data_IF_889382006085
#
_entry.id   IF_889382006085
#
_cell.length_a   1.000
_cell.length_b   1.000
_cell.length_c   1.000
_cell.angle_alpha   90.00
_cell.angle_beta   90.00
_cell.angle_gamma   90.00
#
_symmetry.space_group_name_H-M   'P 1'
#
loop_
_entity.id
_entity.type
_entity.pdbx_description
1 polymer ?
#
# COMPACT_ATOMS: atom_id res chain seq x y z
N UNK A 1 14.09 -1.20 -6.03
CA UNK A 1 13.28 -2.18 -4.88
C UNK A 1 11.77 -1.44 -5.50
N UNK A 2 10.46 -2.50 -5.69
CA UNK A 2 9.38 -2.43 -5.15
C UNK A 2 9.20 -3.11 -3.75
N UNK A 3 8.13 -2.34 -3.10
CA UNK A 3 7.82 -2.30 -1.59
C UNK A 3 5.95 -2.43 -2.01
N UNK A 4 5.41 -2.94 -2.24
CA UNK A 4 3.99 -3.09 -2.13
C UNK A 4 3.07 -3.40 -0.90
N UNK A 5 2.30 -2.27 -0.77
CA UNK A 5 1.30 -2.12 0.71
C UNK A 5 0.14 -3.10 -0.12
N UNK A 6 -0.08 -3.37 1.13
CA UNK A 6 -1.61 -3.65 0.83
C UNK A 6 -2.64 -3.96 2.65
N UNK A 7 -3.99 -4.05 2.17
CA UNK A 7 -5.10 -3.81 3.51
C UNK A 7 -6.01 -3.25 3.80
N UNK A 8 -7.09 -3.37 3.69
CA UNK A 8 -8.10 -2.57 4.09
C UNK A 8 -7.76 -0.99 4.31
N UNK A 9 -8.53 -0.33 4.06
CA UNK A 9 -8.94 1.00 4.66
C UNK A 9 -9.07 1.04 5.95
N UNK A 10 -8.12 2.25 6.76
CA UNK A 10 -7.82 2.44 8.16
C UNK A 10 -7.09 1.95 8.72
N UNK A 11 -6.19 0.65 8.01
CA UNK A 11 -5.11 0.01 8.97
C UNK A 11 -3.79 0.34 9.27
N UNK A 12 -3.79 1.91 8.79
CA UNK A 12 -2.26 2.44 8.98
C UNK A 12 -1.70 2.25 7.61
N UNK A 13 -2.00 1.63 6.45
CA UNK A 13 -1.39 1.95 5.23
C UNK A 13 -0.21 3.18 4.94
N UNK A 14 -0.88 4.16 4.62
CA UNK A 14 -0.42 5.41 4.28
C UNK A 14 0.79 6.12 5.42
N UNK A 15 0.15 5.46 6.43
CA UNK A 15 1.22 6.13 7.33
C UNK A 15 2.39 5.34 7.33
N UNK A 16 2.16 3.88 7.54
CA UNK A 16 3.63 3.23 7.24
C UNK A 16 4.50 3.62 5.83
N UNK A 17 3.75 3.64 5.24
CA UNK A 17 4.46 4.23 3.70
C UNK A 17 4.99 5.36 3.86
N UNK A 18 4.62 6.57 4.15
CA UNK A 18 4.94 7.75 4.06
C UNK A 18 6.16 7.75 5.06
N UNK A 19 6.20 7.14 6.58
CA UNK A 19 7.63 6.87 7.45
C UNK A 19 7.98 6.04 6.59
N UNK A 20 8.03 4.70 5.40
CA UNK A 20 9.52 4.26 5.10
C UNK A 20 9.83 5.26 4.05
N UNK A 21 8.89 5.97 3.34
CA UNK A 21 9.24 6.75 2.00
C UNK A 21 10.47 7.90 2.54
N UNK A 22 10.26 7.73 3.07
CA UNK A 22 11.67 9.34 4.25
C UNK A 22 12.57 8.58 4.77
N UNK A 23 12.64 6.85 5.00
CA UNK A 23 13.55 6.47 5.92
C UNK A 23 14.32 6.11 4.68
N UNK A 24 13.64 5.62 3.58
CA UNK A 24 14.39 4.56 2.28
C UNK A 24 14.73 5.75 1.15
N UNK A 25 14.39 6.57 1.45
CA UNK A 25 14.37 8.42 0.65
C UNK A 25 14.05 7.37 -0.98
N UNK A 26 12.45 6.87 -0.88
CA UNK A 26 11.76 6.31 -1.61
C UNK A 26 10.42 7.00 -2.22
N UNK A 27 10.38 6.97 -3.61
CA UNK A 27 8.76 7.61 -4.07
C UNK A 27 7.85 6.90 -3.94
N UNK A 28 6.97 7.79 -3.06
CA UNK A 28 5.80 7.41 -2.63
C UNK A 28 4.15 7.15 -3.54
N UNK A 29 3.87 6.14 -4.10
CA UNK A 29 3.02 6.20 -5.22
C UNK A 29 1.47 6.04 -4.22
N UNK A 30 0.49 6.09 -3.79
CA UNK A 30 -0.66 6.45 -3.57
C UNK A 30 -1.58 6.49 -4.63
N UNK A 31 -2.26 5.26 -4.34
CA UNK A 31 -3.33 5.20 -5.54
C UNK A 31 -4.70 5.66 -5.52
N UNK A 32 -5.00 6.01 -3.97
CA UNK A 32 -5.74 6.89 -3.87
C UNK A 32 -5.98 8.06 -4.14
N UNK A 33 -4.79 8.59 -4.25
CA UNK A 33 -4.39 10.25 -4.42
C UNK A 33 -4.74 10.92 -5.95
N UNK A 34 -3.94 9.59 -6.76
CA UNK A 34 -4.18 9.66 -8.26
C UNK A 34 -5.74 9.45 -8.61
N UNK A 35 -6.02 8.41 -7.73
CA UNK A 35 -8.07 8.25 -8.51
C UNK A 35 -8.62 9.82 -7.99
N UNK A 36 -8.20 10.45 -6.54
CA UNK A 36 -8.70 11.44 -6.26
C UNK A 36 -8.54 12.91 -7.17
N UNK A 37 -7.52 12.87 -7.82
CA UNK A 37 -6.95 13.29 -9.02
C UNK A 37 -7.70 13.42 -10.19
N UNK A 38 -7.80 12.88 -10.59
CA UNK A 38 -8.65 11.67 -11.77
C UNK A 38 -10.17 12.42 -11.57
N UNK A 39 -10.85 12.13 -10.25
CA UNK A 39 -11.97 12.96 -10.10
C UNK A 39 -11.31 14.21 -10.29
N UNK A 40 -10.95 14.99 -9.87
CA UNK A 40 -11.31 16.60 -9.95
C UNK A 40 -10.82 16.80 -10.99
N UNK A 41 -10.38 16.33 -11.78
CA UNK A 41 -9.72 16.79 -13.25
C UNK A 41 -10.75 17.62 -14.05
N UNK A 42 -12.11 16.76 -14.01
CA UNK A 42 -13.26 17.16 -14.96
C UNK A 42 -13.00 16.44 -16.34
N UNK A 43 -12.32 15.60 -16.05
CA UNK A 43 -12.17 14.73 -17.20
C UNK A 43 -13.59 13.22 -17.36
N UNK A 44 -14.34 14.00 -18.05
CA UNK A 44 -15.39 12.92 -17.96
C UNK A 44 -14.43 11.26 -18.45
N UNK A 45 -14.75 10.27 -17.27
CA UNK A 45 -14.55 8.92 -17.67
C UNK A 45 -15.43 8.09 -16.99
N UNK A 46 -15.84 6.66 -18.19
CA UNK A 46 -17.28 6.42 -17.62
C UNK A 46 -16.73 5.63 -16.89
N UNK A 47 -15.74 4.85 -15.88
CA UNK A 47 -15.66 4.35 -14.51
C UNK A 47 -13.99 5.09 -14.77
N UNK A 48 -13.96 4.89 -13.23
CA UNK A 48 -12.38 5.20 -12.68
C UNK A 48 -11.69 3.42 -12.79
N UNK A 49 -12.51 2.68 -12.41
CA UNK A 49 -12.06 1.38 -12.39
C UNK A 49 -10.75 1.04 -11.78
N UNK A 50 -9.79 0.74 -12.90
CA UNK A 50 -7.98 0.53 -12.53
C UNK A 50 -7.41 1.31 -12.97
N UNK A 51 -8.18 2.66 -13.33
CA UNK A 51 -7.58 3.85 -13.69
C UNK A 51 -6.12 4.32 -13.12
N UNK A 52 -6.67 4.50 -11.52
CA UNK A 52 -5.50 4.58 -10.47
C UNK A 52 -4.16 4.04 -10.48
N UNK A 53 -4.81 2.76 -10.27
CA UNK A 53 -3.76 1.52 -10.51
C UNK A 53 -3.12 1.39 -11.43
N UNK A 54 -3.69 1.84 -12.90
CA UNK A 54 -2.94 1.88 -14.18
C UNK A 54 -1.89 3.14 -14.40
N UNK A 55 -2.10 3.97 -13.16
CA UNK A 55 -1.03 5.01 -13.75
C UNK A 55 0.09 4.80 -12.49
N UNK A 56 -0.45 4.35 -11.16
CA UNK A 56 0.74 3.86 -10.38
C UNK A 56 1.74 2.96 -10.94
N UNK A 57 1.38 2.28 -11.55
CA UNK A 57 2.15 0.80 -12.27
C UNK A 57 3.23 1.48 -13.15
N UNK A 58 2.89 2.66 -14.33
CA UNK A 58 2.82 3.42 -15.17
C UNK A 58 4.36 3.80 -14.51
N UNK A 59 4.09 5.02 -13.53
CA UNK A 59 5.06 5.67 -12.79
C UNK A 59 6.01 4.90 -11.99
N UNK A 60 5.14 4.05 -11.29
CA UNK A 60 6.31 2.55 -10.95
C UNK A 60 7.31 2.28 -11.58
N UNK A 61 7.40 1.77 -12.44
CA UNK A 61 8.24 1.25 -13.62
C UNK A 61 9.05 2.70 -13.93
N UNK A 62 8.70 3.61 -14.41
CA UNK A 62 9.68 4.56 -14.67
C UNK A 62 11.08 4.83 -13.37
N UNK A 63 10.17 5.19 -12.44
CA UNK A 63 10.84 5.16 -10.97
C UNK A 63 12.05 3.93 -10.99
N UNK A 64 11.34 3.11 -10.97
CA UNK A 64 12.24 1.66 -10.44
C UNK A 64 13.13 1.57 -11.87
N UNK A 65 13.37 1.88 -12.72
CA UNK A 65 14.10 1.83 -13.94
C UNK A 65 15.09 3.11 -13.71
N UNK A 66 14.89 3.99 -12.86
CA UNK A 66 15.94 4.96 -12.78
C UNK A 66 16.80 5.16 -11.65
N UNK A 67 16.31 3.50 -10.96
CA UNK A 67 17.18 3.00 -9.66
C UNK A 67 16.32 3.36 -8.50
N UNK A 68 15.30 4.10 -8.17
CA UNK A 68 14.68 4.17 -7.17
C UNK A 68 14.05 3.47 -6.50
N UNK A 69 14.02 3.16 -5.40
CA UNK A 69 12.77 2.22 -4.46
C UNK A 69 11.43 3.24 -4.67
N UNK A 70 10.69 2.00 -4.66
CA UNK A 70 9.57 2.63 -4.80
C UNK A 70 8.41 2.10 -3.64
N UNK A 71 7.53 2.82 -3.41
CA UNK A 71 7.01 2.13 -2.76
C UNK A 71 4.84 2.38 -2.65
N UNK A 72 4.68 1.27 -3.19
CA UNK A 72 3.18 1.94 -3.30
C UNK A 72 2.06 0.87 -2.32
N UNK A 73 1.55 2.53 -1.96
CA UNK A 73 0.41 2.37 -1.03
C UNK A 73 -0.80 2.15 -1.68
N UNK A 74 -1.96 1.00 -1.55
CA UNK A 74 -3.20 0.99 -2.21
C UNK A 74 -4.16 -0.19 -1.15
N UNK A 75 -5.23 -0.48 -1.70
CA UNK A 75 -5.70 -1.31 -0.94
C UNK A 75 -5.45 -2.81 -1.37
N UNK A 76 -4.77 -2.90 -2.51
CA UNK A 76 -4.42 -4.36 -2.78
C UNK A 76 -5.46 -5.80 -2.77
N UNK A 77 -6.51 -5.41 -2.79
CA UNK A 77 -7.85 -6.45 -2.52
C UNK A 77 -7.50 -8.13 -3.48
N UNK A 78 -7.02 -7.87 -4.83
CA UNK A 78 -7.18 -9.23 -5.32
C UNK A 78 -5.41 -9.53 -5.98
N UNK A 79 -5.49 -10.84 -6.15
CA UNK A 79 -4.35 -11.67 -6.76
C UNK A 79 -3.47 -10.76 -7.83
N UNK A 80 -4.97 -10.46 -8.57
CA UNK A 80 -4.33 -9.78 -10.13
C UNK A 80 -3.93 -8.45 -9.69
N UNK A 81 -4.27 -7.80 -8.58
CA UNK A 81 -3.73 -6.53 -8.08
C UNK A 81 -2.31 -6.24 -8.33
N UNK A 82 -2.20 -7.56 -6.98
CA UNK A 82 -1.01 -8.04 -6.46
C UNK A 82 0.19 -8.73 -7.46
N UNK A 83 -0.08 -9.00 -8.18
CA UNK A 83 0.03 -10.14 -9.71
C UNK A 83 1.16 -8.66 -10.64
N UNK A 84 0.14 -7.33 -10.61
CA UNK A 84 0.33 -6.52 -11.54
C UNK A 84 1.33 -5.49 -11.03
N UNK A 85 1.69 -5.67 -9.26
CA UNK A 85 2.80 -5.22 -8.62
C UNK A 85 4.26 -5.48 -9.38
N UNK A 86 3.81 -6.57 -8.84
CA UNK A 86 5.03 -7.64 -8.99
C UNK A 86 5.50 -8.19 -10.54
N UNK A 87 4.75 -7.58 -11.69
CA UNK A 87 5.20 -7.31 -12.90
C UNK A 87 5.81 -6.18 -13.18
N UNK A 88 5.05 -5.34 -12.71
CA UNK A 88 5.89 -3.73 -12.76
C UNK A 88 7.45 -4.13 -12.26
N UNK A 89 7.87 -4.76 -10.64
CA UNK A 89 8.88 -4.87 -10.70
C UNK A 89 9.78 -5.90 -11.53
N UNK A 90 9.42 -6.98 -12.32
CA UNK A 90 9.82 -7.98 -12.92
C UNK A 90 10.46 -7.22 -14.53
N UNK A 91 9.50 -6.35 -14.82
CA UNK A 91 9.86 -5.44 -16.12
C UNK A 91 10.90 -4.55 -15.77
N UNK A 92 10.72 -3.93 -14.58
CA UNK A 92 11.97 -3.03 -14.09
C UNK A 92 13.20 -3.54 -13.94
N UNK A 93 13.18 -5.48 -13.93
CA UNK A 93 14.66 -6.06 -13.26
C UNK A 93 14.90 -6.19 -11.85
N UNK A 94 13.83 -5.51 -10.91
CA UNK A 94 14.47 -5.31 -9.40
C UNK A 94 13.41 -6.04 -8.65
N UNK A 95 14.12 -6.61 -7.19
CA UNK A 95 13.43 -7.00 -6.29
C UNK A 95 11.82 -6.40 -6.19
N UNK A 96 11.08 -7.36 -5.45
CA UNK A 96 9.53 -6.92 -4.52
C UNK A 96 9.54 -7.89 -3.49
N UNK A 97 8.88 -6.75 -2.58
CA UNK A 97 8.17 -7.43 -1.11
C UNK A 97 7.01 -6.64 -1.31
N UNK A 98 6.34 -7.90 -1.28
CA UNK A 98 4.47 -7.53 -0.56
C UNK A 98 4.50 -7.12 1.21
N UNK A 99 3.36 -6.59 1.86
CA UNK A 99 3.19 -6.10 2.93
C UNK A 99 1.65 -6.00 3.15
N UNK A 100 1.25 -6.49 3.74
CA UNK A 100 -0.04 -6.69 4.12
C UNK A 100 -0.10 -6.09 5.51
N UNK A 101 -0.90 -5.05 5.63
CA UNK A 101 -1.17 -4.37 6.66
C UNK A 101 -2.58 -4.38 7.23
N UNK A 102 -2.56 -4.86 8.75
CA UNK A 102 -4.12 -5.60 9.16
C UNK A 102 -3.96 -4.86 10.36
N UNK A 103 -4.97 -4.40 11.18
CA UNK A 103 -5.44 -4.00 12.31
C UNK A 103 -6.32 -5.08 13.20
N UNK A 104 -5.70 -6.47 13.48
CA UNK A 104 -6.25 -7.19 14.46
C UNK A 104 -7.34 -6.76 14.88
N UNK A 105 -7.64 -6.11 16.01
CA UNK A 105 -8.30 -4.89 17.13
C UNK A 105 -9.62 -4.62 16.20
N UNK A 106 -10.45 -5.23 15.79
CA UNK A 106 -11.96 -4.77 15.12
C UNK A 106 -12.30 -3.43 15.68
N UNK A 107 -12.53 -3.17 16.94
CA UNK A 107 -12.89 -2.08 17.31
C UNK A 107 -12.02 -0.85 17.18
N UNK A 108 -10.59 -1.05 17.69
CA UNK A 108 -9.64 -0.21 17.43
C UNK A 108 -9.34 0.58 15.70
N UNK A 109 -10.10 -0.61 14.82
CA UNK A 109 -9.65 -0.43 12.91
C UNK A 109 -11.19 0.29 12.48
N UNK A 110 -12.21 -0.08 13.51
CA UNK A 110 -13.91 0.79 13.36
C UNK A 110 -13.46 2.10 13.76
N UNK A 111 -13.17 2.46 14.92
CA UNK A 111 -12.76 3.67 15.32
C UNK A 111 -11.63 4.50 15.06
N UNK A 112 -10.88 4.17 13.86
CA UNK A 112 -9.78 4.68 12.99
C UNK A 112 -10.83 5.10 11.60
N UNK A 113 -11.92 4.05 11.15
CA UNK A 113 -12.31 4.19 9.90
C UNK A 113 -13.57 5.51 10.26
N UNK A 114 -14.16 5.60 11.29
CA UNK A 114 -15.31 6.68 11.57
C UNK A 114 -14.20 8.11 12.18
N UNK A 115 -13.55 7.60 12.44
CA UNK A 115 -12.88 9.08 13.17
C UNK A 115 -12.24 9.89 11.57
N UNK A 116 -12.33 9.26 10.41
CA UNK A 116 -12.16 9.89 9.15
C UNK A 116 -13.07 10.87 8.81
N UNK A 117 -14.73 10.21 8.34
CA UNK A 117 -15.54 10.67 8.08
C UNK A 117 -16.04 11.88 9.22
N UNK A 118 -15.28 12.09 10.27
CA UNK A 118 -15.42 13.54 10.91
C UNK A 118 -14.57 14.65 10.73
N UNK A 119 -13.84 14.57 9.86
CA UNK A 119 -13.10 15.36 9.29
C UNK A 119 -13.16 16.46 8.01
N UNK A 120 -13.53 17.36 7.73
CA UNK A 120 -13.96 18.33 6.44
C UNK A 120 -12.32 18.11 5.79
N UNK A 121 -12.19 18.22 4.38
CA UNK A 121 -13.46 18.20 3.51
C UNK A 121 -13.23 16.91 2.71
N UNK A 122 -14.69 16.67 2.37
CA UNK A 122 -14.79 15.43 0.92
C UNK A 122 -14.08 14.07 0.65
N UNK A 123 -12.80 13.69 1.50
CA UNK A 123 -12.36 12.44 1.22
C UNK A 123 -12.32 11.62 2.42
N UNK A 124 -13.93 11.82 2.53
CA UNK A 124 -14.89 10.94 3.84
C UNK A 124 -14.81 9.44 3.26
N UNK A 125 -13.82 8.70 3.16
CA UNK A 125 -13.25 7.56 3.05
C UNK A 125 -14.18 6.56 3.04
N UNK A 126 -14.10 4.87 2.60
CA UNK A 126 -14.91 4.31 3.12
C UNK A 126 -15.59 4.29 4.80
N UNK A 127 -16.99 4.59 4.37
CA UNK A 127 -17.44 3.67 5.78
C UNK A 127 -17.51 2.77 6.40
N UNK A 128 -17.34 2.35 7.79
CA UNK A 128 -17.09 0.85 8.18
C UNK A 128 -17.76 -0.19 7.75
N UNK A 129 -19.02 -0.14 6.82
CA UNK A 129 -19.35 -1.14 6.46
C UNK A 129 -19.15 -1.59 4.75
N UNK A 130 -18.49 -0.23 4.12
CA UNK A 130 -18.13 -0.88 3.13
C UNK A 130 -16.90 -1.04 3.18
N UNK A 131 -16.19 -1.05 4.22
CA UNK A 131 -14.46 -1.54 4.72
C UNK A 131 -14.98 -3.04 4.61
N UNK A 132 -16.03 -3.24 5.54
CA UNK A 132 -16.12 -5.19 6.31
C UNK A 132 -16.54 -5.72 4.82
N UNK A 133 -17.54 -5.30 4.20
CA UNK A 133 -18.10 -5.69 2.90
C UNK A 133 -16.87 -5.70 1.73
N UNK A 134 -15.83 -5.18 2.16
CA UNK A 134 -15.25 -4.93 0.79
C UNK A 134 -14.47 -6.47 0.24
N UNK A 135 -14.28 -6.57 -1.17
CA UNK A 135 -14.16 -7.85 -1.71
C UNK A 135 -12.34 -7.55 -1.39
N UNK A 136 -11.95 -8.44 -0.63
CA UNK A 136 -10.19 -8.74 -0.53
C UNK A 136 -10.52 -9.95 0.10
N UNK A 137 -9.40 -10.74 -1.22
CA UNK A 137 -9.46 -11.75 -1.02
C UNK A 137 -7.63 -12.92 -0.22
N UNK A 138 -8.41 -13.51 0.03
CA UNK A 138 -7.15 -14.15 1.20
C UNK A 138 -5.80 -13.91 0.71
N UNK A 139 -4.65 -13.86 1.26
CA UNK A 139 -3.36 -14.22 0.15
C UNK A 139 -3.24 -15.69 -0.05
N UNK A 140 -2.60 -15.70 -0.68
CA UNK A 140 -1.96 -16.96 -1.63
C UNK A 140 -0.54 -17.68 -1.83
N UNK A 141 0.69 -16.40 -1.34
CA UNK A 141 1.79 -16.77 -0.95
C UNK A 141 2.29 -15.73 -0.25
N UNK A 142 3.49 -16.02 -0.06
CA UNK A 142 4.09 -15.76 0.83
C UNK A 142 4.21 -13.85 1.02
N UNK A 143 4.17 -13.48 2.14
CA UNK A 143 4.59 -11.87 2.33
C UNK A 143 4.42 -11.23 4.07
N UNK A 144 4.94 -10.32 3.75
CA UNK A 144 4.98 -10.03 5.29
C UNK A 144 3.90 -8.96 6.10
N UNK A 145 3.31 -9.80 7.10
CA UNK A 145 1.90 -9.12 8.13
C UNK A 145 2.33 -8.52 9.05
N UNK A 146 2.28 -7.01 8.86
CA UNK A 146 2.06 -6.15 10.12
C UNK A 146 0.80 -6.15 10.74
N UNK A 147 0.54 -6.42 11.87
CA UNK A 147 -0.55 -5.82 12.71
C UNK A 147 -0.33 -4.53 13.07
N UNK A 148 -1.14 -3.40 13.36
CA UNK A 148 -0.87 -2.81 13.65
C UNK A 148 -2.07 -1.94 14.95
N UNK A 149 -2.81 -3.24 15.18
CA UNK A 149 -3.60 -2.94 16.41
C UNK A 149 -2.51 -2.36 18.10
N UNK A 150 -3.05 -2.17 18.69
CA UNK A 150 -2.76 -1.67 20.29
C UNK A 150 -0.85 -1.23 20.04
N UNK A 151 -0.28 -0.39 18.80
CA UNK A 151 0.73 -0.01 18.71
C UNK A 151 0.51 1.23 18.21
N UNK A 152 1.34 2.49 18.62
CA UNK A 152 2.02 3.79 17.56
C UNK A 152 1.95 3.92 16.59
N UNK A 153 1.75 4.52 15.65
CA UNK A 153 1.94 4.89 14.26
C UNK A 153 3.71 4.86 14.15
N UNK A 154 4.06 5.50 15.19
CA UNK A 154 5.84 5.11 15.08
C UNK A 154 6.03 4.12 15.27
N UNK A 155 5.85 2.95 16.21
CA UNK A 155 5.81 1.81 16.51
C UNK A 155 5.78 0.92 15.36
N UNK A 156 4.94 1.07 14.45
CA UNK A 156 4.35 0.55 13.19
C UNK A 156 5.54 0.49 12.20
N UNK A 157 5.97 1.80 12.06
CA UNK A 157 6.65 2.38 11.16
C UNK A 157 8.46 1.49 11.46
N UNK A 158 8.35 1.55 12.97
CA UNK A 158 9.72 0.90 12.86
C UNK A 158 9.55 -0.78 12.78
N UNK A 159 8.42 -1.09 12.91
CA UNK A 159 8.14 -2.65 12.69
C UNK A 159 8.59 -2.89 11.23
N UNK A 160 7.64 -2.26 10.56
CA UNK A 160 7.80 -2.26 8.71
C UNK A 160 9.56 -1.96 8.26
N UNK A 161 10.06 -0.93 9.27
CA UNK A 161 11.21 -1.00 8.85
C UNK A 161 12.10 -1.83 8.96
N UNK A 162 12.54 -2.62 10.40
CA UNK A 162 12.60 -4.16 10.71
C UNK A 162 12.44 -5.07 9.75
N UNK A 163 11.20 -5.38 9.19
CA UNK A 163 10.89 -6.77 8.56
C UNK A 163 11.69 -6.21 7.20
N UNK A 164 11.52 -5.05 6.35
CA UNK A 164 12.05 -5.03 4.96
C UNK A 164 13.49 -5.16 5.36
N UNK A 165 14.42 -4.43 6.23
CA UNK A 165 15.91 -4.84 6.76
C UNK A 165 15.76 -6.36 6.38
N UNK A 166 15.06 -7.19 7.63
CA UNK A 166 15.22 -8.29 7.47
C UNK A 166 15.21 -9.55 6.30
N UNK A 167 14.34 -8.94 5.51
CA UNK A 167 13.71 -9.18 4.19
C UNK A 167 15.00 -9.20 3.24
N UNK A 168 15.76 -7.62 3.25
CA UNK A 168 16.90 -7.86 2.22
C UNK A 168 17.72 -8.44 2.63
N UNK A 169 18.27 -8.45 3.47
CA UNK A 169 19.48 -9.21 4.56
C UNK A 169 19.28 -10.48 3.76
N UNK A 170 18.16 -11.60 3.99
CA UNK A 170 18.62 -12.62 3.75
C UNK A 170 18.69 -13.00 2.02
N UNK A 171 17.65 -11.78 0.90
CA UNK A 171 18.04 -12.12 -0.07
C UNK A 171 19.56 -11.52 -0.48
N UNK A 172 20.74 -10.84 0.05
CA UNK A 172 21.90 -10.25 0.06
C UNK A 172 22.61 -11.57 0.10
N UNK A 173 22.39 -12.75 1.48
CA UNK A 173 23.30 -13.58 1.42
C UNK A 173 22.90 -14.92 0.61
N UNK A 174 24.22 -15.72 -0.35
CA UNK A 174 24.36 -15.99 -1.58
C UNK A 174 24.00 -17.13 -0.85
N UNK A 175 23.37 -18.66 -1.49
CA UNK A 175 23.01 -19.81 -0.79
C UNK A 175 24.77 -20.34 -0.43
N UNK A 176 25.40 -20.78 0.60
CA UNK A 176 26.36 -21.63 0.52
C UNK A 176 26.49 -23.16 -0.30
#
# INVERSE_FOLDING_TARGET
MLISLAGLPGVGKTTIARSLARHLDAVHIRVDSIELAIRESGVTVVSIDDAGYRVGYAVAEDNLRLGRIVIADSVNPWPMTRDAWRDVARRAQVDSVDIEIVCSDRAEHRGRVESRLDKPPADSGPTWNEVVTRDYRPWDREHIVIDTAGVTAEQSAAIANAAIERWWSHRRTPPR
#
